data_IF_111905899265
#
_entry.id   IF_111905899265
#
_cell.length_a   1.000
_cell.length_b   1.000
_cell.length_c   1.000
_cell.angle_alpha   90.00
_cell.angle_beta   90.00
_cell.angle_gamma   90.00
#
_symmetry.space_group_name_H-M   'P 1'
#
loop_
_entity.id
_entity.type
_entity.pdbx_description
1 polymer ?
#
# COMPACT_ATOMS: atom_id res chain seq x y z
N UNK A 1 3.49 13.62 -6.02
CA UNK A 1 2.18 14.63 -6.23
C UNK A 1 3.16 15.87 -6.10
N UNK A 2 3.46 16.98 -6.95
CA UNK A 2 3.89 18.12 -6.93
C UNK A 2 3.69 19.10 -6.28
N UNK A 3 3.72 19.79 -5.12
CA UNK A 3 3.13 21.03 -4.20
C UNK A 3 2.84 22.10 -5.35
N UNK A 4 1.84 23.07 -5.13
CA UNK A 4 1.51 24.23 -6.03
C UNK A 4 2.15 25.21 -5.32
N UNK A 5 2.37 26.57 -6.53
CA UNK A 5 3.12 26.98 -6.04
C UNK A 5 2.00 27.96 -5.07
N UNK A 6 2.65 28.57 -3.83
CA UNK A 6 1.57 29.07 -2.93
C UNK A 6 1.97 30.93 -2.76
N UNK A 7 0.90 31.94 -2.91
CA UNK A 7 0.78 33.02 -2.69
C UNK A 7 0.80 33.51 -1.37
N UNK A 8 1.33 34.68 -1.10
CA UNK A 8 1.52 35.28 0.16
C UNK A 8 0.91 35.17 1.24
N UNK A 9 -0.63 34.84 0.82
CA UNK A 9 -2.06 34.55 1.35
C UNK A 9 -2.18 33.23 1.74
N UNK A 10 -1.56 32.56 1.16
CA UNK A 10 -1.58 30.63 1.53
C UNK A 10 -0.95 31.04 2.74
N UNK A 11 0.54 31.29 2.62
CA UNK A 11 1.61 31.11 3.27
C UNK A 11 1.78 31.68 4.79
N UNK A 12 0.27 32.83 4.90
CA UNK A 12 0.16 33.54 5.88
C UNK A 12 -0.89 32.55 6.49
N UNK A 13 -2.02 32.19 5.78
CA UNK A 13 -3.09 31.28 5.95
C UNK A 13 -2.51 29.98 6.43
N UNK A 14 -1.40 29.24 6.49
CA UNK A 14 -0.92 28.14 6.64
C UNK A 14 -0.07 28.73 8.27
N UNK A 15 1.07 29.80 8.54
CA UNK A 15 1.67 29.71 9.26
C UNK A 15 1.26 29.85 10.75
N UNK A 16 -0.87 30.66 10.29
CA UNK A 16 -1.38 31.18 11.13
C UNK A 16 -2.36 29.61 12.03
N UNK A 17 -2.21 28.37 11.10
CA UNK A 17 -2.64 27.37 11.77
C UNK A 17 -1.28 26.58 12.87
N UNK A 18 -0.39 26.92 12.44
CA UNK A 18 1.39 26.18 13.41
C UNK A 18 1.68 26.99 14.58
N UNK A 19 1.33 26.25 15.33
CA UNK A 19 2.18 26.61 16.72
C UNK A 19 3.86 26.92 16.46
N UNK A 20 4.06 27.83 16.77
CA UNK A 20 5.46 28.39 16.08
C UNK A 20 6.21 28.29 17.70
N UNK A 21 6.88 27.14 17.59
CA UNK A 21 8.02 27.46 19.30
C UNK A 21 9.77 27.74 19.12
N UNK A 22 10.19 27.27 19.65
CA UNK A 22 11.67 27.00 19.75
C UNK A 22 11.89 26.47 18.32
N UNK A 23 13.35 26.86 18.37
CA UNK A 23 13.89 25.91 16.99
C UNK A 23 13.77 24.50 17.46
N UNK A 24 13.89 23.95 18.68
CA UNK A 24 14.06 22.60 18.65
C UNK A 24 12.86 21.83 18.84
N UNK A 25 11.75 22.53 19.04
CA UNK A 25 10.38 22.43 19.78
C UNK A 25 9.63 21.59 18.48
N UNK A 26 8.84 20.74 19.14
CA UNK A 26 7.63 20.43 18.08
C UNK A 26 6.85 21.64 17.95
N UNK A 27 6.32 21.88 16.43
CA UNK A 27 5.37 22.97 15.74
C UNK A 27 4.42 22.11 15.98
N UNK A 28 3.44 22.38 16.37
CA UNK A 28 1.81 22.07 16.37
C UNK A 28 0.74 22.48 15.28
N UNK A 29 0.68 21.61 14.49
CA UNK A 29 -0.30 22.24 13.55
C UNK A 29 -1.80 22.11 14.24
N UNK A 30 -2.37 23.10 14.30
CA UNK A 30 -3.87 23.42 15.22
C UNK A 30 -4.98 23.41 14.38
N UNK A 31 -4.63 23.22 12.78
CA UNK A 31 -6.07 23.02 11.93
C UNK A 31 -6.65 21.22 11.81
N UNK A 32 -7.77 20.92 10.33
CA UNK A 32 -8.14 20.07 10.85
C UNK A 32 -6.27 18.70 10.84
N UNK A 33 -6.79 17.47 11.28
CA UNK A 33 -6.11 16.74 11.57
C UNK A 33 -6.42 15.49 10.57
N UNK A 34 -5.98 14.75 9.37
CA UNK A 34 -5.99 13.53 8.78
C UNK A 34 -5.80 11.98 9.33
N UNK A 35 -5.66 11.21 8.18
CA UNK A 35 -5.28 10.11 8.61
C UNK A 35 -4.14 9.71 9.10
N UNK A 36 -3.80 9.15 9.96
CA UNK A 36 -2.82 9.19 10.65
C UNK A 36 -1.76 10.04 11.55
N UNK A 37 -2.81 11.16 11.99
CA UNK A 37 -2.29 12.04 12.84
C UNK A 37 -1.54 13.08 12.06
N UNK A 38 -1.83 13.09 11.10
CA UNK A 38 -1.14 14.30 10.39
C UNK A 38 -2.06 15.29 10.11
N UNK A 39 -1.34 17.25 10.35
CA UNK A 39 -2.28 18.15 9.80
C UNK A 39 -2.57 18.47 8.14
N UNK A 40 -3.70 18.35 8.04
CA UNK A 40 -4.09 18.58 6.50
C UNK A 40 -4.36 20.25 6.28
N UNK A 41 -3.68 20.59 5.07
CA UNK A 41 -3.67 22.34 4.86
C UNK A 41 -4.53 22.18 3.49
N UNK A 42 -5.65 22.85 2.98
CA UNK A 42 -6.62 23.08 2.26
C UNK A 42 -5.87 24.44 1.36
N UNK A 43 -5.71 23.96 -0.06
CA UNK A 43 -5.44 25.23 -0.83
C UNK A 43 -6.51 25.29 -2.07
N UNK A 44 -7.50 26.16 -1.69
CA UNK A 44 -8.84 25.79 -2.59
C UNK A 44 -9.43 24.70 -2.53
N UNK A 45 -10.49 24.32 -3.22
CA UNK A 45 -11.31 23.23 -3.40
C UNK A 45 -10.44 22.49 -3.81
N UNK A 46 -9.85 22.70 -4.36
CA UNK A 46 -8.56 21.05 -5.45
C UNK A 46 -8.24 20.41 -4.93
N UNK A 47 -6.90 20.96 -3.60
CA UNK A 47 -5.91 20.40 -3.16
C UNK A 47 -6.04 20.13 -1.64
N UNK A 48 -5.51 18.98 -1.02
CA UNK A 48 -5.70 18.85 0.48
C UNK A 48 -4.24 17.98 0.44
N UNK A 49 -3.02 18.79 1.33
CA UNK A 49 -2.09 18.94 0.99
C UNK A 49 -1.92 18.73 2.99
N UNK A 50 -0.82 17.55 3.41
CA UNK A 50 -0.16 16.95 4.60
C UNK A 50 0.89 18.61 4.68
N UNK A 51 -0.01 18.98 6.48
CA UNK A 51 0.59 19.91 6.61
C UNK A 51 2.51 20.45 6.96
N UNK A 52 2.72 19.08 6.72
CA UNK A 52 4.30 18.30 7.49
C UNK A 52 5.35 18.98 5.83
N UNK A 53 4.66 18.42 5.10
CA UNK A 53 4.84 18.39 3.67
C UNK A 53 4.73 20.01 2.99
N UNK A 54 3.68 20.57 3.53
CA UNK A 54 3.71 21.99 2.96
C UNK A 54 4.58 23.11 3.88
N UNK A 55 4.62 22.93 4.96
CA UNK A 55 6.04 23.59 5.89
C UNK A 55 7.14 23.05 4.96
N UNK A 56 7.63 22.02 5.29
CA UNK A 56 9.43 21.75 4.23
C UNK A 56 9.21 22.43 2.67
N UNK A 57 8.08 22.80 2.14
CA UNK A 57 8.09 23.48 0.93
C UNK A 57 8.17 24.95 1.01
N UNK A 58 7.20 24.92 1.92
CA UNK A 58 7.44 26.38 2.58
C UNK A 58 9.20 27.19 2.91
N UNK A 59 9.64 26.02 3.38
CA UNK A 59 11.03 26.06 4.18
C UNK A 59 11.92 26.49 3.18
N UNK A 60 11.77 25.86 1.68
CA UNK A 60 12.46 25.89 0.16
C UNK A 60 12.67 24.39 0.01
N UNK A 61 12.78 23.55 0.52
CA UNK A 61 13.14 22.19 0.51
C UNK A 61 11.58 21.54 -0.14
N UNK A 62 11.18 21.55 -0.89
CA UNK A 62 10.06 20.56 -1.37
C UNK A 62 10.66 18.86 -2.08
N UNK A 63 9.85 18.01 -0.85
CA UNK A 63 10.17 16.73 -1.06
C UNK A 63 9.76 16.67 -2.31
N UNK A 64 9.41 16.61 -3.23
CA UNK A 64 9.04 16.30 -4.73
C UNK A 64 8.10 14.78 -4.45
N UNK A 65 9.26 13.84 -5.48
CA UNK A 65 8.52 12.73 -5.13
C UNK A 65 8.45 11.73 -3.69
N UNK A 66 9.30 12.09 -2.97
CA UNK A 66 9.58 11.73 -2.02
C UNK A 66 8.84 12.03 -0.55
N UNK A 67 8.86 11.52 -0.01
CA UNK A 67 8.56 11.54 1.39
C UNK A 67 8.74 12.55 2.49
N UNK A 68 7.90 13.62 2.82
CA UNK A 68 8.41 14.17 3.98
C UNK A 68 8.16 13.71 5.60
N UNK A 69 9.69 13.20 6.10
CA UNK A 69 9.81 12.19 7.04
C UNK A 69 9.99 13.33 8.33
N UNK A 70 9.72 12.50 9.64
CA UNK A 70 9.64 13.56 11.00
C UNK A 70 11.04 12.64 11.48
N UNK A 71 12.03 13.35 12.48
CA UNK A 71 12.97 13.14 13.23
C UNK A 71 12.16 13.20 14.78
N UNK A 72 11.50 13.91 14.60
CA UNK A 72 10.69 14.02 16.09
C UNK A 72 9.88 13.01 16.37
N UNK A 73 9.11 11.51 15.41
CA UNK A 73 8.23 11.20 15.40
C UNK A 73 6.65 11.45 15.79
N UNK A 74 6.34 13.09 15.85
CA UNK A 74 5.45 13.39 15.93
C UNK A 74 4.76 13.86 14.55
N UNK A 75 3.51 13.29 14.24
CA UNK A 75 2.83 13.55 13.01
C UNK A 75 2.29 14.83 12.70
N UNK A 76 1.71 15.59 13.39
CA UNK A 76 1.09 16.80 13.45
C UNK A 76 2.19 17.82 13.25
N UNK A 77 3.62 17.95 13.77
CA UNK A 77 4.92 18.71 14.00
C UNK A 77 4.94 19.26 12.11
N UNK A 78 5.00 20.56 11.96
CA UNK A 78 5.28 21.36 11.35
C UNK A 78 7.01 22.11 11.46
N UNK A 79 7.62 21.77 12.48
CA UNK A 79 8.58 22.34 12.78
C UNK A 79 9.53 22.01 11.19
N UNK A 80 9.98 23.01 10.68
CA UNK A 80 11.22 22.23 9.43
C UNK A 80 12.33 21.95 9.76
N UNK A 81 13.14 22.47 10.80
CA UNK A 81 14.33 21.37 11.48
C UNK A 81 13.84 19.97 11.93
N UNK A 82 12.61 19.79 11.98
CA UNK A 82 12.45 18.07 12.74
C UNK A 82 11.85 17.62 11.19
N UNK A 83 12.19 17.89 9.69
CA UNK A 83 11.72 17.35 8.57
C UNK A 83 13.11 17.12 8.02
N UNK A 84 12.52 15.99 6.88
CA UNK A 84 13.66 15.50 6.42
C UNK A 84 12.87 14.97 4.95
N UNK A 85 13.58 15.00 3.82
CA UNK A 85 13.08 13.76 2.53
C UNK A 85 13.90 12.83 2.38
N UNK A 86 13.08 11.73 2.41
CA UNK A 86 13.03 10.44 2.41
C UNK A 86 12.46 9.84 1.37
N UNK A 87 12.72 8.50 0.89
CA UNK A 87 11.93 7.69 0.15
C UNK A 87 11.51 6.83 1.35
N UNK A 88 10.85 6.11 0.49
CA UNK A 88 9.76 4.75 1.72
C UNK A 88 10.84 4.07 2.27
N UNK A 89 11.93 3.49 1.89
CA UNK A 89 13.13 2.55 2.52
C UNK A 89 13.58 3.38 3.36
N UNK A 90 14.25 4.42 3.23
CA UNK A 90 14.63 5.49 4.25
C UNK A 90 14.11 5.27 5.61
N UNK A 91 12.65 6.06 5.26
CA UNK A 91 11.69 5.86 6.52
C UNK A 91 11.29 4.84 6.96
N UNK A 92 11.20 3.74 6.52
CA UNK A 92 11.04 2.11 7.06
C UNK A 92 12.92 1.76 7.81
N UNK A 93 14.14 2.37 7.33
CA UNK A 93 15.14 2.10 8.11
C UNK A 93 14.96 3.11 9.09
N UNK A 94 14.82 4.32 9.08
CA UNK A 94 14.48 5.07 9.70
C UNK A 94 14.09 4.84 11.65
N UNK A 95 12.21 4.12 11.19
CA UNK A 95 11.36 3.73 11.88
C UNK A 95 11.89 2.43 12.17
N UNK A 96 13.12 1.50 12.06
CA UNK A 96 13.60 0.03 12.73
C UNK A 96 14.49 0.61 13.60
N UNK A 97 15.44 1.33 13.49
CA UNK A 97 16.53 1.99 13.94
C UNK A 97 15.85 2.86 15.32
N UNK A 98 14.88 2.94 15.19
CA UNK A 98 14.33 3.93 16.42
C UNK A 98 13.12 2.54 16.93
N UNK A 99 13.09 1.62 16.79
CA UNK A 99 12.56 0.69 17.40
C UNK A 99 10.47 0.51 16.83
N UNK A 100 10.36 1.50 16.03
CA UNK A 100 8.90 1.91 15.96
C UNK A 100 8.37 0.81 14.80
N UNK A 101 9.07 -0.36 14.37
CA UNK A 101 8.92 -1.33 13.47
C UNK A 101 9.20 -2.72 14.34
N UNK A 102 7.90 -3.47 14.57
CA UNK A 102 7.50 -4.77 14.54
C UNK A 102 8.05 -5.69 14.29
N UNK A 103 9.42 -5.90 14.23
CA UNK A 103 9.47 -7.07 13.31
C UNK A 103 9.82 -8.52 13.96
N UNK A 104 10.03 -9.90 13.48
CA UNK A 104 10.60 -10.96 14.20
C UNK A 104 9.62 -11.55 15.28
N UNK A 105 10.00 -11.45 16.52
CA UNK A 105 9.19 -11.84 17.61
C UNK A 105 8.08 -10.69 18.33
N UNK A 106 8.38 -9.49 18.06
CA UNK A 106 7.66 -8.42 18.65
C UNK A 106 6.67 -7.92 17.10
N UNK A 107 6.33 -8.67 15.89
CA UNK A 107 5.64 -8.42 15.32
C UNK A 107 4.22 -9.51 15.76
N UNK A 108 2.58 -8.36 15.50
CA UNK A 108 1.67 -8.89 16.29
C UNK A 108 1.17 -10.71 15.61
N UNK A 109 1.64 -11.31 14.49
CA UNK A 109 1.38 -12.20 14.28
C UNK A 109 1.68 -13.05 15.52
N UNK A 110 2.91 -13.17 16.66
CA UNK A 110 4.05 -13.69 17.20
C UNK A 110 3.61 -13.22 18.90
N UNK A 111 2.82 -12.03 19.12
CA UNK A 111 2.60 -11.41 19.84
C UNK A 111 0.76 -11.62 20.43
N UNK A 112 0.58 -11.60 19.38
CA UNK A 112 -1.05 -11.61 19.72
C UNK A 112 -1.63 -13.18 18.45
N UNK A 113 -0.88 -14.37 18.60
CA UNK A 113 -1.84 -14.95 17.72
C UNK A 113 -3.09 -15.63 17.49
N UNK A 114 -3.86 -15.04 18.86
CA UNK A 114 -5.13 -15.21 18.27
C UNK A 114 -5.82 -14.39 18.26
N UNK A 115 -5.81 -12.91 17.35
CA UNK A 115 -6.36 -12.49 16.52
C UNK A 115 -5.61 -12.89 15.20
N UNK A 116 -4.51 -13.70 14.82
CA UNK A 116 -4.34 -13.95 13.49
C UNK A 116 -5.12 -14.85 13.19
N UNK A 117 -6.48 -14.91 12.06
CA UNK A 117 -6.87 -15.96 11.28
C UNK A 117 -6.16 -16.52 10.31
N UNK A 118 -6.17 -17.90 11.21
CA UNK A 118 -5.33 -19.19 10.21
C UNK A 118 -6.24 -20.20 10.22
N UNK A 119 -5.68 -21.02 9.58
CA UNK A 119 -6.89 -22.50 8.97
C UNK A 119 -8.21 -22.24 9.10
N UNK A 120 -8.88 -23.22 10.31
CA UNK A 120 -10.54 -22.95 9.96
C UNK A 120 -10.88 -21.54 10.33
N UNK A 121 -10.35 -20.34 10.92
CA UNK A 121 -10.72 -19.56 11.47
C UNK A 121 -10.12 -18.43 10.67
N UNK A 122 -9.61 -18.52 9.14
CA UNK A 122 -9.15 -17.45 8.23
C UNK A 122 -10.28 -17.50 7.40
N UNK A 123 -11.04 -16.71 6.53
CA UNK A 123 -11.92 -16.35 5.74
C UNK A 123 -12.25 -17.31 5.12
N UNK A 124 -11.42 -17.70 4.11
CA UNK A 124 -11.04 -18.50 3.18
C UNK A 124 -11.95 -20.04 3.70
N UNK A 125 -11.64 -20.27 4.86
CA UNK A 125 -12.34 -21.62 5.61
C UNK A 125 -13.75 -21.06 6.18
N UNK A 126 -13.85 -19.69 6.67
CA UNK A 126 -15.57 -19.60 7.51
C UNK A 126 -16.58 -19.38 6.33
N UNK A 127 -15.86 -18.71 4.88
CA UNK A 127 -16.55 -18.13 3.99
C UNK A 127 -16.37 -18.52 3.15
N UNK A 128 -16.16 -20.14 2.57
CA UNK A 128 -15.63 -20.79 1.12
C UNK A 128 -16.25 -19.99 -0.12
N UNK A 129 -17.79 -19.49 -0.01
CA UNK A 129 -18.35 -19.29 -1.09
C UNK A 129 -17.67 -18.04 -1.74
N UNK A 130 -16.77 -16.64 -0.60
CA UNK A 130 -16.34 -16.01 -1.43
C UNK A 130 -15.30 -16.07 -1.51
N UNK A 131 -14.75 -17.18 -1.75
CA UNK A 131 -13.51 -17.16 -2.74
C UNK A 131 -13.44 -16.95 -4.52
N UNK A 132 -13.10 -16.16 -4.86
CA UNK A 132 -13.02 -15.54 -6.10
C UNK A 132 -11.97 -16.92 -6.86
N UNK A 133 -12.89 -17.89 -7.74
CA UNK A 133 -12.39 -19.06 -8.18
C UNK A 133 -12.92 -18.83 -9.93
N UNK A 134 -12.24 -19.24 -10.70
CA UNK A 134 -12.58 -19.27 -12.20
C UNK A 134 -12.19 -17.83 -12.51
N UNK A 135 -13.30 -17.65 -13.50
CA UNK A 135 -13.18 -16.50 -14.56
C UNK A 135 -13.22 -15.23 -13.56
N UNK A 136 -13.55 -15.53 -12.54
CA UNK A 136 -14.17 -14.44 -11.22
C UNK A 136 -13.13 -13.53 -10.48
N UNK A 137 -12.03 -14.98 -10.60
CA UNK A 137 -10.57 -13.86 -10.26
C UNK A 137 -10.40 -12.99 -10.99
N UNK A 138 -9.63 -11.89 -10.51
CA UNK A 138 -9.29 -11.02 -11.16
C UNK A 138 -7.76 -10.63 -12.04
N UNK A 139 -7.59 -11.88 -11.67
CA UNK A 139 -5.64 -12.25 -12.10
C UNK A 139 -6.10 -13.53 -13.18
N UNK A 140 -7.21 -14.18 -13.43
CA UNK A 140 -7.27 -15.31 -13.93
C UNK A 140 -7.28 -15.32 -15.47
N UNK A 141 -6.29 -15.19 -16.39
CA UNK A 141 -6.00 -15.62 -17.96
C UNK A 141 -6.69 -16.28 -18.26
N UNK A 142 -7.33 -17.59 -18.21
CA UNK A 142 -8.82 -18.28 -18.55
C UNK A 142 -9.56 -18.34 -17.84
N UNK A 143 -10.82 -18.85 -18.60
CA UNK A 143 -12.14 -18.82 -18.33
C UNK A 143 -12.36 -20.34 -17.94
N UNK A 144 -13.71 -20.56 -17.53
CA UNK A 144 -14.42 -21.82 -17.80
C UNK A 144 -14.35 -22.71 -19.33
N UNK A 145 -14.69 -21.91 -20.41
CA UNK A 145 -15.05 -22.69 -21.44
C UNK A 145 -13.47 -23.08 -22.00
N UNK A 146 -12.51 -22.01 -21.68
CA UNK A 146 -10.80 -22.29 -22.09
C UNK A 146 -10.82 -23.83 -21.22
N UNK A 147 -10.53 -23.79 -19.88
CA UNK A 147 -10.70 -25.09 -19.31
C UNK A 147 -11.00 -26.60 -19.69
N UNK A 148 -12.51 -26.02 -19.43
CA UNK A 148 -13.20 -27.30 -20.43
C UNK A 148 -12.66 -28.13 -21.70
N UNK A 149 -12.38 -27.00 -22.41
CA UNK A 149 -11.16 -27.44 -23.87
C UNK A 149 -10.39 -28.02 -23.69
N UNK A 150 -9.55 -27.56 -22.90
CA UNK A 150 -8.02 -28.11 -21.95
C UNK A 150 -7.92 -29.48 -21.90
N UNK A 151 -9.23 -29.72 -21.26
CA UNK A 151 -9.75 -30.91 -20.41
C UNK A 151 -9.66 -32.33 -20.91
N UNK A 152 -11.19 -31.64 -22.41
CA UNK A 152 -11.71 -32.56 -23.40
C UNK A 152 -10.24 -33.16 -24.47
N UNK A 153 -9.62 -31.93 -24.55
CA UNK A 153 -8.70 -31.95 -26.21
C UNK A 153 -7.28 -33.35 -25.76
N UNK A 154 -7.94 -34.69 -26.82
CA UNK A 154 -6.99 -35.67 -27.08
C UNK A 154 -5.49 -35.38 -26.88
N UNK A 155 -4.78 -36.42 -26.25
CA UNK A 155 -3.34 -36.79 -26.24
C UNK A 155 -2.60 -36.87 -27.62
N UNK A 156 -1.64 -36.11 -27.46
CA UNK A 156 -1.05 -36.06 -28.73
C UNK A 156 0.49 -35.51 -28.11
N UNK A 157 2.03 -36.04 -28.69
CA UNK A 157 3.13 -35.48 -28.11
C UNK A 157 3.15 -33.99 -28.38
N UNK A 158 2.83 -33.44 -27.14
CA UNK A 158 3.35 -31.74 -27.50
C UNK A 158 2.61 -30.89 -26.98
N UNK A 159 0.88 -31.32 -26.56
CA UNK A 159 -0.19 -30.94 -26.86
C UNK A 159 -0.08 -29.97 -25.57
N UNK A 160 0.65 -30.03 -24.40
CA UNK A 160 0.95 -29.38 -23.22
C UNK A 160 1.66 -28.25 -23.71
N UNK A 161 2.62 -28.14 -24.47
CA UNK A 161 3.33 -27.02 -24.72
C UNK A 161 2.38 -26.47 -26.25
N UNK A 162 1.87 -26.63 -26.81
CA UNK A 162 0.43 -26.09 -27.98
C UNK A 162 -0.22 -25.42 -27.19
N UNK A 163 -1.22 -25.83 -26.25
CA UNK A 163 -2.05 -25.25 -25.63
C UNK A 163 -1.67 -24.27 -24.57
N UNK A 164 -0.15 -24.60 -24.03
CA UNK A 164 0.08 -23.52 -23.12
C UNK A 164 0.69 -22.20 -24.02
N UNK A 165 1.21 -22.19 -24.91
CA UNK A 165 1.40 -21.07 -26.29
C UNK A 165 -0.37 -20.40 -26.29
N UNK A 166 -1.06 -21.32 -27.18
CA UNK A 166 -2.53 -21.01 -27.28
C UNK A 166 -3.22 -19.64 -26.59
N UNK A 167 -3.14 -20.29 -25.14
CA UNK A 167 -3.75 -19.73 -24.00
C UNK A 167 -2.71 -18.95 -23.23
N UNK A 168 -1.34 -18.14 -23.28
CA UNK A 168 -0.97 -17.61 -23.00
C UNK A 168 -0.72 -18.04 -21.10
N UNK A 169 -0.50 -19.09 -21.30
CA UNK A 169 -0.13 -20.02 -19.65
C UNK A 169 0.98 -20.99 -19.92
N UNK A 170 1.58 -21.35 -18.84
CA UNK A 170 2.24 -22.36 -18.31
C UNK A 170 2.19 -23.34 -18.82
N UNK A 171 3.29 -24.29 -19.24
CA UNK A 171 2.50 -26.17 -19.24
C UNK A 171 2.57 -26.60 -18.14
N UNK A 172 3.22 -25.96 -16.79
CA UNK A 172 2.81 -26.48 -16.03
C UNK A 172 0.85 -26.34 -15.81
N UNK A 173 0.55 -25.36 -16.05
CA UNK A 173 -0.78 -24.68 -15.49
C UNK A 173 -1.66 -25.98 -16.64
N UNK A 174 -1.45 -26.43 -17.70
CA UNK A 174 -2.21 -27.03 -18.72
C UNK A 174 -1.87 -28.51 -18.02
N UNK A 175 -0.78 -28.96 -17.42
CA UNK A 175 -0.79 -29.63 -16.88
C UNK A 175 -1.62 -30.48 -15.69
N UNK A 176 -1.73 -29.62 -14.79
CA UNK A 176 -2.18 -28.76 -13.82
C UNK A 176 -3.80 -29.13 -13.94
N UNK A 177 -4.22 -28.49 -14.74
CA UNK A 177 -5.92 -28.56 -15.62
C UNK A 177 -6.31 -29.57 -15.51
N UNK A 178 -5.36 -30.41 -16.83
CA UNK A 178 -5.42 -31.89 -17.49
C UNK A 178 -5.52 -32.56 -15.95
N UNK A 179 -5.00 -32.70 -15.43
CA UNK A 179 -4.82 -33.65 -13.89
C UNK A 179 -5.73 -33.48 -12.63
N UNK A 180 -6.85 -32.26 -13.18
CA UNK A 180 -7.91 -31.96 -12.48
C UNK A 180 -7.36 -31.38 -10.91
N UNK A 181 -5.98 -31.08 -10.58
CA UNK A 181 -5.35 -30.47 -9.44
C UNK A 181 -6.12 -28.95 -9.59
N UNK A 182 -5.77 -28.02 -9.99
CA UNK A 182 -6.61 -26.92 -10.38
C UNK A 182 -8.28 -26.94 -11.00
N UNK A 183 -8.87 -25.84 -11.27
CA UNK A 183 -9.97 -25.63 -12.16
C UNK A 183 -11.25 -26.82 -11.53
N UNK A 184 -11.05 -27.32 -10.24
CA UNK A 184 -11.58 -28.47 -9.86
C UNK A 184 -13.21 -28.27 -10.39
N UNK A 185 -13.66 -27.37 -10.71
CA UNK A 185 -15.21 -26.37 -10.41
C UNK A 185 -15.85 -26.68 -11.96
N UNK A 186 -14.53 -27.21 -12.90
CA UNK A 186 -15.10 -26.86 -14.49
C UNK A 186 -14.79 -28.84 -14.65
N UNK A 187 -15.90 -29.02 -15.03
CA UNK A 187 -16.09 -30.53 -15.74
C UNK A 187 -15.69 -31.03 -16.74
#
# INVERSE_FOLDING_TARGET
IPIPEFTESDKARFWAKVDVRGPDECWPWKGGVGTGGYGSFSKGKKYSLRANRVAMALDGRDPLDLLSCHTCDNPPCCNPAHLWAGSGLENAKDAVSKGRYRVGEMHGRHTKPECTARGERHWSATMPEKRQRGSINGNAILNESDVARIKVEPYWHGVGRALALEYGVSTTTISDIRAGKIWRHVD
#
